data_IF_903048078622
#
_entry.id   IF_903048078622
#
_cell.length_a   1.000
_cell.length_b   1.000
_cell.length_c   1.000
_cell.angle_alpha   90.00
_cell.angle_beta   90.00
_cell.angle_gamma   90.00
#
_symmetry.space_group_name_H-M   'P 1'
#
loop_
_entity.id
_entity.type
_entity.pdbx_description
1 polymer ?
#
# COMPACT_ATOMS: atom_id res chain seq x y z
N UNK A 1 59.81 51.13 -17.08
CA UNK A 1 58.20 51.35 -16.06
C UNK A 1 57.04 50.14 -17.23
N UNK A 2 57.59 49.86 -18.06
CA UNK A 2 56.46 49.44 -18.96
C UNK A 2 56.91 47.40 -19.15
N UNK A 3 57.79 47.08 -18.46
CA UNK A 3 58.22 45.93 -18.36
C UNK A 3 57.70 45.15 -17.24
N UNK A 4 57.82 45.80 -16.01
CA UNK A 4 57.30 45.42 -15.07
C UNK A 4 55.88 45.18 -14.96
N UNK A 5 54.58 45.71 -15.56
CA UNK A 5 53.40 45.97 -15.79
C UNK A 5 52.60 43.82 -16.16
N UNK A 6 53.68 43.56 -17.53
CA UNK A 6 53.27 42.48 -18.57
C UNK A 6 53.75 41.55 -17.64
N UNK A 7 54.57 41.37 -16.40
CA UNK A 7 54.71 40.01 -15.75
C UNK A 7 53.55 40.18 -14.23
N UNK A 8 52.91 40.78 -13.96
CA UNK A 8 52.07 40.84 -12.78
C UNK A 8 51.03 40.43 -13.70
N UNK A 9 50.36 40.97 -14.57
CA UNK A 9 49.05 40.68 -15.73
C UNK A 9 49.12 38.95 -15.67
N UNK A 10 50.39 38.55 -16.25
CA UNK A 10 50.56 36.88 -16.55
C UNK A 10 50.66 35.83 -15.50
N UNK A 11 50.57 36.31 -14.29
CA UNK A 11 50.42 35.91 -12.63
C UNK A 11 49.29 35.69 -12.00
N UNK A 12 47.85 36.87 -12.91
CA UNK A 12 46.76 36.87 -12.25
C UNK A 12 46.00 35.91 -13.08
N UNK A 13 46.46 35.44 -14.65
CA UNK A 13 45.66 34.77 -15.14
C UNK A 13 45.84 33.06 -14.90
N UNK A 14 47.09 33.33 -14.61
CA UNK A 14 47.39 32.06 -14.57
C UNK A 14 46.60 31.57 -12.77
N UNK A 15 46.11 32.40 -11.74
CA UNK A 15 46.12 31.54 -10.56
C UNK A 15 44.52 31.73 -10.49
N UNK A 16 43.63 32.80 -11.55
CA UNK A 16 42.60 32.00 -11.60
C UNK A 16 41.93 30.90 -12.52
N UNK A 17 43.18 30.71 -13.77
CA UNK A 17 43.08 29.05 -14.69
C UNK A 17 42.67 27.83 -13.93
N UNK A 18 43.61 27.55 -12.51
CA UNK A 18 43.77 26.93 -11.52
C UNK A 18 42.80 26.75 -10.15
N UNK A 19 41.84 27.88 -9.91
CA UNK A 19 40.47 27.75 -9.44
C UNK A 19 39.72 27.11 -9.84
N UNK A 20 39.64 27.28 -11.41
CA UNK A 20 38.59 26.77 -11.58
C UNK A 20 38.61 25.27 -12.43
N UNK A 21 39.97 24.80 -12.47
CA UNK A 21 39.92 23.61 -12.84
C UNK A 21 39.98 22.17 -11.67
N UNK A 22 40.07 23.04 -10.29
CA UNK A 22 39.98 22.16 -8.98
C UNK A 22 38.33 22.07 -8.67
N UNK A 23 37.44 22.83 -8.98
CA UNK A 23 36.27 22.34 -8.70
C UNK A 23 35.84 20.93 -9.45
N UNK A 24 35.95 20.84 -10.18
CA UNK A 24 35.59 19.56 -10.90
C UNK A 24 36.09 18.43 -9.76
N UNK A 25 37.29 18.64 -9.19
CA UNK A 25 37.87 17.40 -8.05
C UNK A 25 37.58 17.08 -6.95
N UNK A 26 36.30 18.00 -6.62
CA UNK A 26 35.38 17.59 -5.29
C UNK A 26 34.92 16.39 -5.89
N UNK A 27 35.48 15.32 -5.57
CA UNK A 27 34.27 14.00 -5.35
C UNK A 27 32.69 14.23 -5.47
N UNK A 28 32.17 13.89 -6.56
CA UNK A 28 30.53 14.03 -6.57
C UNK A 28 30.47 12.93 -5.48
N UNK A 29 30.42 13.41 -3.84
CA UNK A 29 30.13 13.00 -3.16
C UNK A 29 28.33 11.89 -3.25
N UNK A 30 28.62 10.93 -3.03
CA UNK A 30 27.31 10.27 -3.25
C UNK A 30 26.30 10.51 -2.44
N UNK A 31 25.45 11.15 -2.23
CA UNK A 31 24.18 12.18 -1.36
C UNK A 31 24.22 10.68 -0.66
N UNK A 32 24.09 11.10 0.67
CA UNK A 32 23.75 9.93 1.92
C UNK A 32 22.41 9.74 1.64
N UNK A 33 21.35 8.86 2.17
CA UNK A 33 20.29 8.30 2.52
C UNK A 33 19.43 9.07 2.76
N UNK A 34 20.01 9.75 3.87
CA UNK A 34 18.61 11.14 4.88
C UNK A 34 18.71 12.17 3.77
N UNK A 35 19.46 12.95 2.71
CA UNK A 35 19.59 13.63 1.92
C UNK A 35 18.94 13.24 1.20
N UNK A 36 18.82 12.06 0.06
CA UNK A 36 17.97 11.56 -0.80
C UNK A 36 16.71 11.62 -0.38
N UNK A 37 16.21 10.54 0.83
CA UNK A 37 14.87 11.00 1.57
C UNK A 37 14.41 12.23 1.94
N UNK A 38 15.41 13.55 1.93
CA UNK A 38 14.49 14.77 2.61
C UNK A 38 14.25 15.30 0.69
N UNK A 39 15.30 15.42 0.00
CA UNK A 39 14.77 15.79 -1.17
C UNK A 39 13.32 15.19 -2.05
N UNK A 40 13.53 13.93 -1.80
CA UNK A 40 11.83 13.11 -2.04
C UNK A 40 11.17 13.59 -1.45
N UNK A 41 11.03 13.76 -0.17
CA UNK A 41 9.98 14.80 0.27
C UNK A 41 9.83 15.87 -0.35
N UNK A 42 10.65 16.28 -0.55
CA UNK A 42 10.37 18.03 -1.16
C UNK A 42 9.68 17.79 -2.50
N UNK A 43 10.16 16.92 -3.39
CA UNK A 43 9.74 17.10 -4.54
C UNK A 43 8.36 16.36 -4.51
N UNK A 44 7.98 15.82 -3.98
CA UNK A 44 6.54 15.10 -3.96
C UNK A 44 5.90 16.29 -3.02
N UNK A 45 6.25 16.95 -2.29
CA UNK A 45 5.21 18.56 -1.92
C UNK A 45 5.43 19.27 -2.87
N UNK A 46 6.23 19.54 -3.72
CA UNK A 46 5.99 20.41 -4.35
C UNK A 46 5.23 19.99 -6.38
N UNK A 47 5.30 18.89 -5.92
CA UNK A 47 4.73 18.17 -7.19
C UNK A 47 3.80 17.77 -6.98
N UNK A 48 2.38 17.58 -5.78
CA UNK A 48 1.21 17.16 -5.63
C UNK A 48 0.37 18.47 -5.14
N UNK A 49 -0.86 18.78 -5.98
CA UNK A 49 -1.90 19.78 -5.33
C UNK A 49 -2.90 19.24 -4.39
N UNK A 50 -3.89 19.09 -3.67
CA UNK A 50 -4.91 19.01 -3.11
C UNK A 50 -5.86 19.32 -4.22
N UNK A 51 -7.26 18.47 -4.29
CA UNK A 51 -7.71 18.07 -5.16
C UNK A 51 -9.40 17.51 -4.70
N UNK A 52 -10.40 18.25 -4.30
CA UNK A 52 -11.50 17.22 -3.86
C UNK A 52 -11.22 16.72 -2.39
N UNK A 53 -11.64 15.28 -2.77
CA UNK A 53 -11.18 14.82 -1.10
C UNK A 53 -9.84 14.36 -1.12
N UNK A 54 -9.21 13.99 -2.16
CA UNK A 54 -7.74 13.92 -1.76
C UNK A 54 -6.82 15.25 -1.48
N UNK A 55 -5.87 14.99 -0.60
CA UNK A 55 -5.49 15.58 0.29
C UNK A 55 -3.73 15.30 0.66
N UNK A 56 -3.16 16.06 1.10
CA UNK A 56 -1.68 16.02 1.23
C UNK A 56 -1.14 14.64 1.92
N UNK A 57 -1.86 14.71 2.94
CA UNK A 57 -1.72 13.78 4.11
C UNK A 57 -2.01 12.38 3.84
N UNK A 58 -2.02 12.07 2.44
CA UNK A 58 -2.12 10.61 1.69
C UNK A 58 -0.53 10.54 1.11
N UNK A 59 0.25 11.70 1.65
CA UNK A 59 2.19 11.40 1.30
C UNK A 59 2.20 10.89 2.50
N UNK A 60 1.87 11.02 3.44
CA UNK A 60 2.62 10.27 4.87
C UNK A 60 2.45 9.04 5.13
N UNK A 61 3.17 8.43 4.85
CA UNK A 61 3.88 7.01 5.15
C UNK A 61 3.59 6.64 6.76
N UNK A 62 3.05 6.13 6.90
CA UNK A 62 3.59 5.32 8.16
C UNK A 62 4.91 4.35 8.50
N UNK A 63 4.72 4.00 9.51
CA UNK A 63 6.29 2.74 9.46
C UNK A 63 5.79 1.54 8.52
N UNK A 64 4.99 0.92 8.40
CA UNK A 64 5.26 -0.30 7.65
C UNK A 64 5.10 0.14 5.99
N UNK A 65 4.59 0.99 5.72
CA UNK A 65 4.67 1.84 4.48
C UNK A 65 6.06 2.16 3.91
N UNK A 66 6.41 3.15 4.87
CA UNK A 66 7.62 3.27 4.52
C UNK A 66 8.75 1.76 4.57
N UNK A 67 9.10 1.62 5.41
CA UNK A 67 9.62 0.32 5.53
C UNK A 67 9.41 -0.74 3.87
N UNK A 68 8.39 -0.91 3.38
CA UNK A 68 7.98 -1.46 2.35
C UNK A 68 8.51 -0.55 0.92
N UNK A 69 8.16 1.00 1.13
CA UNK A 69 9.26 1.49 0.29
C UNK A 69 10.72 1.36 0.25
N UNK A 70 10.88 1.27 1.01
CA UNK A 70 12.46 1.09 1.51
C UNK A 70 13.65 0.02 0.97
N UNK A 71 12.42 -0.78 0.98
CA UNK A 71 13.10 -1.82 0.38
C UNK A 71 12.71 -1.79 -0.57
N UNK A 72 12.12 -1.77 -1.78
CA UNK A 72 12.55 -1.38 -3.31
C UNK A 72 11.81 -2.39 -3.80
N UNK A 73 11.10 -3.35 -3.34
CA UNK A 73 11.06 -4.61 -3.59
C UNK A 73 11.28 -5.85 -3.61
N UNK A 74 12.86 -5.57 -2.36
CA UNK A 74 13.49 -6.80 -1.90
C UNK A 74 12.52 -7.55 -0.80
N UNK A 75 12.26 -8.16 -0.58
CA UNK A 75 12.15 -9.03 0.77
C UNK A 75 12.82 -8.17 1.98
N UNK A 76 11.97 -7.58 3.30
CA UNK A 76 12.51 -7.01 4.11
C UNK A 76 13.11 -8.06 5.11
N UNK A 77 13.99 -7.97 5.88
CA UNK A 77 14.90 -8.27 7.09
C UNK A 77 13.74 -9.46 7.69
N UNK A 78 14.18 -10.20 8.17
CA UNK A 78 13.05 -11.48 8.92
C UNK A 78 12.71 -10.97 9.84
N UNK A 79 13.35 -10.12 10.97
CA UNK A 79 12.98 -9.67 12.28
C UNK A 79 12.23 -8.23 11.71
N UNK A 80 12.29 -7.94 10.71
CA UNK A 80 11.36 -6.25 10.92
C UNK A 80 10.37 -6.62 9.86
N UNK A 81 10.36 -7.47 9.14
CA UNK A 81 9.24 -8.28 8.48
C UNK A 81 8.22 -8.77 9.74
N UNK A 82 8.50 -9.39 10.45
CA UNK A 82 8.11 -10.38 11.69
C UNK A 82 7.17 -8.69 12.75
N UNK A 83 8.29 -7.67 12.62
CA UNK A 83 7.41 -6.92 13.83
C UNK A 83 7.00 -5.74 12.79
N UNK A 84 6.84 -5.79 11.76
CA UNK A 84 5.76 -5.32 10.91
C UNK A 84 4.33 -6.07 11.08
N UNK A 85 4.68 -7.21 10.65
CA UNK A 85 2.97 -8.31 10.86
C UNK A 85 2.70 -8.06 12.16
N UNK A 86 3.36 -8.09 13.48
CA UNK A 86 2.95 -8.08 14.44
C UNK A 86 2.17 -6.80 14.91
N UNK A 87 2.95 -5.85 14.45
CA UNK A 87 2.00 -4.40 14.87
C UNK A 87 0.80 -3.75 13.94
N UNK A 88 0.80 -4.55 12.90
CA UNK A 88 -0.10 -4.39 11.36
C UNK A 88 -1.58 -5.50 12.27
N UNK A 89 -1.15 -6.39 12.93
CA UNK A 89 -2.09 -7.48 13.92
C UNK A 89 -2.87 -6.74 14.55
N UNK A 90 -2.21 -5.45 15.59
CA UNK A 90 -2.80 -4.86 16.12
C UNK A 90 -3.47 -4.11 16.14
N UNK A 91 -3.54 -3.85 14.82
CA UNK A 91 -4.42 -2.79 14.19
C UNK A 91 -5.86 -3.20 13.96
N UNK A 92 -6.12 -4.58 13.63
CA UNK A 92 -7.28 -5.48 13.95
C UNK A 92 -8.23 -5.41 14.03
N UNK A 93 -9.56 -4.86 14.10
CA UNK A 93 -10.45 -4.37 15.06
C UNK A 93 -11.56 -5.50 14.73
N UNK A 94 -12.08 -6.26 15.75
CA UNK A 94 -12.97 -6.85 15.33
C UNK A 94 -14.32 -6.50 15.29
N UNK A 95 -15.76 -6.74 15.43
CA UNK A 95 -17.08 -5.82 15.18
C UNK A 95 -17.43 -6.35 16.81
N UNK A 96 -17.95 -5.16 17.63
CA UNK A 96 -18.22 -5.49 18.77
C UNK A 96 -19.33 -6.44 19.13
N UNK A 97 -20.23 -6.89 17.91
CA UNK A 97 -21.28 -7.57 17.98
C UNK A 97 -21.20 -8.93 17.91
N UNK A 98 -19.55 -9.07 17.72
CA UNK A 98 -18.83 -10.58 17.16
C UNK A 98 -19.57 -11.20 15.74
N UNK A 99 -20.35 -10.09 14.79
CA UNK A 99 -20.65 -10.42 13.60
C UNK A 99 -19.65 -10.88 12.53
N UNK A 100 -19.39 -11.43 11.87
CA UNK A 100 -18.39 -11.43 10.89
C UNK A 100 -19.07 -11.52 9.61
N UNK A 101 -19.88 -11.92 9.37
CA UNK A 101 -20.80 -12.52 7.79
C UNK A 101 -21.76 -11.67 7.25
N UNK A 102 -21.82 -10.71 6.24
CA UNK A 102 -23.06 -10.63 5.82
C UNK A 102 -23.74 -10.85 4.89
N UNK A 103 -23.86 -9.92 3.65
CA UNK A 103 -24.81 -10.61 2.55
C UNK A 103 -23.90 -10.65 1.31
N UNK A 104 -23.78 -12.09 1.28
CA UNK A 104 -22.51 -12.16 -0.03
C UNK A 104 -22.92 -11.35 -1.72
N UNK A 105 -24.71 -11.18 -1.63
CA UNK A 105 -24.92 -10.64 -2.98
C UNK A 105 -24.85 -9.23 -3.04
N UNK A 106 -24.66 -8.09 -1.98
CA UNK A 106 -23.47 -7.01 -1.39
C UNK A 106 -22.20 -6.96 -1.64
N UNK A 107 -21.46 -8.15 -1.47
CA UNK A 107 -20.10 -8.73 -0.99
C UNK A 107 -19.89 -8.52 -2.65
N UNK A 108 -20.26 -9.28 -3.60
CA UNK A 108 -20.30 -9.20 -4.86
C UNK A 108 -20.32 -7.94 -5.76
N UNK A 109 -21.06 -6.91 -5.10
CA UNK A 109 -21.12 -5.48 -5.62
C UNK A 109 -20.02 -5.09 -5.10
N UNK A 110 -19.65 -4.95 -4.07
CA UNK A 110 -17.72 -4.77 -3.45
C UNK A 110 -16.82 -5.05 -4.09
N UNK A 111 -16.71 -6.51 -4.33
CA UNK A 111 -15.93 -6.73 -5.11
C UNK A 111 -15.33 -6.31 -6.35
N UNK A 112 -16.42 -6.33 -7.30
CA UNK A 112 -16.59 -5.38 -8.29
C UNK A 112 -16.47 -3.92 -8.92
N UNK A 113 -16.91 -3.33 -7.58
CA UNK A 113 -16.43 -2.01 -7.36
C UNK A 113 -15.06 -1.54 -7.40
N UNK A 114 -15.28 -0.68 -8.30
CA UNK A 114 -13.63 -0.13 -8.74
C UNK A 114 -13.34 1.39 -8.47
N UNK A 115 -14.60 1.72 -7.54
CA UNK A 115 -14.54 3.68 -7.60
C UNK A 115 -13.84 4.01 -5.50
N UNK A 116 -14.14 5.31 -5.93
CA UNK A 116 -13.53 5.50 -4.27
C UNK A 116 -12.19 6.04 -3.80
N UNK A 117 -12.45 7.27 -2.99
CA UNK A 117 -10.96 7.90 -2.64
C UNK A 117 -10.66 8.25 -4.00
N UNK A 118 -10.94 8.53 -4.67
CA UNK A 118 -10.07 9.78 -6.33
C UNK A 118 -9.90 10.72 -5.65
N UNK A 119 -9.66 11.69 -6.69
CA UNK A 119 -9.59 13.19 -6.69
C UNK A 119 -11.10 13.63 -6.83
N UNK A 120 -11.54 12.83 -7.98
CA UNK A 120 -12.64 13.37 -8.60
C UNK A 120 -14.50 12.54 -7.70
N UNK A 121 -13.87 11.93 -7.01
CA UNK A 121 -15.28 11.19 -5.91
C UNK A 121 -15.60 11.61 -5.20
N UNK A 122 -16.81 11.85 -4.82
CA UNK A 122 -17.62 13.32 -4.05
C UNK A 122 -17.59 12.37 -2.15
N UNK A 123 -17.46 13.20 -1.58
CA UNK A 123 -17.55 12.81 -0.28
C UNK A 123 -18.48 12.16 0.25
N UNK A 124 -18.34 10.65 0.89
CA UNK A 124 -19.55 10.23 1.19
C UNK A 124 -19.91 8.73 0.24
N UNK A 125 -19.51 8.98 -0.97
CA UNK A 125 -19.20 8.01 -2.30
C UNK A 125 -19.22 6.33 -1.40
N UNK A 126 -20.01 5.79 -1.77
CA UNK A 126 -19.81 4.17 -1.35
C UNK A 126 -18.21 3.71 -2.25
N UNK A 127 -16.76 3.50 -1.20
CA UNK A 127 -15.59 2.51 -2.02
C UNK A 127 -15.93 1.76 -2.17
N UNK A 128 -15.87 0.89 -3.48
CA UNK A 128 -15.73 -0.70 -3.51
C UNK A 128 -14.28 -0.73 -3.09
N UNK A 129 -13.99 -2.69 -3.48
CA UNK A 129 -12.83 -3.22 -2.82
C UNK A 129 -11.99 -3.87 -3.90
N UNK A 130 -13.03 -3.44 -5.11
CA UNK A 130 -11.79 -3.72 -6.33
C UNK A 130 -11.50 -4.93 -6.53
N UNK A 131 -11.60 -6.00 -5.66
CA UNK A 131 -11.06 -7.30 -5.94
C UNK A 131 -10.62 -7.97 -6.88
N UNK A 132 -11.71 -8.22 -7.89
CA UNK A 132 -11.40 -9.03 -9.20
C UNK A 132 -10.19 -8.04 -9.84
N UNK A 133 -9.83 -6.95 -9.60
CA UNK A 133 -8.54 -6.04 -10.11
C UNK A 133 -7.70 -7.51 -10.11
N UNK A 134 -7.43 -8.45 -9.06
CA UNK A 134 -6.62 -8.60 -8.37
C UNK A 134 -6.84 -10.33 -8.26
N UNK A 135 -7.99 -10.78 -8.05
CA UNK A 135 -8.17 -12.23 -7.69
C UNK A 135 -9.35 -12.99 -8.73
N UNK A 136 -9.20 -13.86 -9.28
CA UNK A 136 -10.61 -15.04 -9.84
C UNK A 136 -11.17 -14.88 -8.20
N UNK A 137 -12.59 -14.78 -8.26
CA UNK A 137 -13.44 -14.51 -7.19
C UNK A 137 -14.38 -16.06 -7.54
N UNK A 138 -15.40 -15.67 -8.31
CA UNK A 138 -16.40 -16.39 -9.09
C UNK A 138 -16.32 -17.46 -10.04
N UNK A 139 -16.73 -18.32 -10.31
CA UNK A 139 -16.22 -18.75 -11.78
C UNK A 139 -17.02 -18.05 -13.06
N UNK A 140 -18.11 -17.69 -12.97
CA UNK A 140 -19.22 -16.92 -13.77
C UNK A 140 -18.48 -15.70 -14.43
N UNK A 141 -17.40 -14.66 -13.12
CA UNK A 141 -16.59 -13.98 -14.01
C UNK A 141 -16.20 -13.76 -14.52
N UNK A 142 -15.41 -13.32 -15.90
CA UNK A 142 -14.08 -13.59 -16.78
C UNK A 142 -13.23 -12.41 -17.08
N UNK A 143 -13.89 -11.26 -16.38
CA UNK A 143 -12.59 -10.54 -15.78
C UNK A 143 -11.85 -10.50 -14.29
N UNK A 144 -10.87 -10.74 -14.37
CA UNK A 144 -9.95 -11.12 -12.96
C UNK A 144 -8.69 -10.72 -13.56
N UNK A 145 -8.03 -10.34 -12.55
CA UNK A 145 -6.78 -9.89 -12.61
C UNK A 145 -6.10 -11.29 -11.89
N UNK A 146 -4.57 -11.67 -11.86
CA UNK A 146 -3.71 -12.22 -11.52
C UNK A 146 -2.46 -11.91 -10.05
N UNK A 147 -2.95 -10.47 -9.45
CA UNK A 147 -1.73 -10.49 -8.25
C UNK A 147 -1.74 -10.95 -7.57
N UNK A 148 -2.92 -11.39 -7.08
CA UNK A 148 -3.18 -12.33 -5.90
C UNK A 148 -4.00 -13.70 -6.34
N UNK A 149 -3.49 -14.70 -5.07
CA UNK A 149 -4.33 -16.00 -5.63
C UNK A 149 -5.69 -16.17 -6.40
N UNK A 150 -5.68 -17.06 -6.78
CA UNK A 150 -7.49 -17.35 -7.30
C UNK A 150 -8.21 -17.53 -5.57
N UNK A 151 -9.68 -17.08 -5.47
CA UNK A 151 -10.28 -17.20 -4.44
C UNK A 151 -11.50 -17.85 -5.06
N UNK A 152 -11.36 -18.43 -5.50
CA UNK A 152 -12.72 -19.59 -6.29
C UNK A 152 -12.58 -20.97 -5.28
N UNK A 153 -13.68 -20.95 -4.81
CA UNK A 153 -14.00 -21.85 -4.05
C UNK A 153 -13.11 -21.67 -2.47
N UNK A 154 -12.66 -20.09 -2.18
CA UNK A 154 -12.44 -19.93 -1.08
C UNK A 154 -12.78 -20.85 0.38
N UNK A 155 -14.00 -20.46 1.06
CA UNK A 155 -14.68 -21.30 2.01
C UNK A 155 -14.75 -22.96 1.65
N UNK A 156 -14.99 -22.71 0.55
CA UNK A 156 -15.26 -24.71 0.45
C UNK A 156 -13.49 -25.33 0.52
N UNK A 157 -12.78 -24.83 -0.28
CA UNK A 157 -11.35 -25.63 0.23
C UNK A 157 -10.80 -24.91 1.43
N UNK A 158 -11.06 -24.43 1.94
CA UNK A 158 -10.70 -24.75 3.33
C UNK A 158 -11.74 -25.24 4.79
N UNK A 159 -12.58 -25.92 3.90
CA UNK A 159 -13.71 -26.49 4.97
C UNK A 159 -14.66 -25.71 5.80
N UNK A 160 -15.00 -24.27 5.20
CA UNK A 160 -16.06 -24.23 6.12
C UNK A 160 -17.25 -24.29 5.36
N UNK A 161 -18.12 -25.29 5.97
CA UNK A 161 -19.65 -25.60 5.90
C UNK A 161 -20.44 -24.97 6.42
N UNK A 162 -20.07 -23.70 7.68
CA UNK A 162 -20.81 -22.81 8.79
C UNK A 162 -19.82 -22.47 9.29
N UNK A 163 -19.71 -20.79 8.54
CA UNK A 163 -18.53 -19.78 9.26
C UNK A 163 -19.03 -19.00 10.65
N UNK A 164 -20.46 -19.22 11.26
CA UNK A 164 -20.62 -19.42 12.86
C UNK A 164 -20.14 -20.73 13.56
N UNK A 165 -19.58 -21.93 12.92
CA UNK A 165 -19.60 -23.01 13.84
C UNK A 165 -17.80 -22.35 14.28
N UNK A 166 -17.61 -23.08 15.60
CA UNK A 166 -16.38 -22.84 16.41
C UNK A 166 -15.06 -23.39 15.15
N UNK A 167 -15.79 -24.27 14.39
CA UNK A 167 -14.45 -25.09 13.64
C UNK A 167 -14.21 -24.34 12.62
N UNK A 168 -14.94 -23.60 12.11
CA UNK A 168 -14.40 -22.75 11.25
C UNK A 168 -14.01 -21.57 11.65
N UNK A 169 -14.10 -21.12 12.82
CA UNK A 169 -13.54 -19.59 13.63
C UNK A 169 -11.68 -19.37 12.88
N UNK A 170 -11.42 -20.63 13.60
CA UNK A 170 -9.47 -19.81 12.91
C UNK A 170 -9.55 -19.27 11.41
N UNK A 171 -10.38 -19.77 10.24
CA UNK A 171 -10.43 -19.27 9.14
C UNK A 171 -11.10 -18.11 8.67
N UNK A 172 -12.27 -17.73 9.68
CA UNK A 172 -13.01 -16.98 9.99
C UNK A 172 -12.24 -15.36 10.33
N UNK A 173 -11.82 -15.59 11.38
CA UNK A 173 -10.93 -14.25 12.23
C UNK A 173 -9.44 -14.31 10.73
N UNK A 174 -9.20 -15.42 10.47
CA UNK A 174 -7.58 -15.03 9.46
C UNK A 174 -8.00 -14.09 8.11
N UNK A 175 -9.37 -14.73 7.57
CA UNK A 175 -10.00 -14.07 6.38
C UNK A 175 -10.55 -12.14 6.61
N UNK A 176 -11.14 -12.39 8.02
CA UNK A 176 -11.30 -11.18 8.38
C UNK A 176 -9.85 -10.40 8.90
N UNK A 177 -9.15 -10.40 9.72
CA UNK A 177 -8.03 -9.98 10.13
C UNK A 177 -7.44 -9.91 8.27
N UNK A 178 -7.10 -10.21 7.30
CA UNK A 178 -6.45 -10.23 5.93
C UNK A 178 -7.16 -9.37 5.01
N UNK A 179 -8.69 -9.22 5.35
CA UNK A 179 -9.58 -8.16 4.31
C UNK A 179 -9.08 -6.55 5.68
N UNK A 180 -8.83 -6.62 6.78
CA UNK A 180 -8.96 -5.75 7.28
C UNK A 180 -7.55 -4.87 7.68
N UNK A 181 -6.17 -5.67 7.68
CA UNK A 181 -5.09 -5.46 7.55
C UNK A 181 -4.16 -6.43 7.01
N UNK A 182 -4.31 -7.06 5.58
CA UNK A 182 -3.15 -7.49 4.52
C UNK A 182 -1.88 -8.27 5.12
N UNK A 183 -1.12 -6.50 5.60
CA UNK A 183 0.50 -7.09 5.89
C UNK A 183 0.43 -7.66 7.48
N UNK A 184 -0.91 -7.62 8.14
CA UNK A 184 -0.41 -8.31 9.71
C UNK A 184 -0.25 -9.81 9.19
N UNK A 185 -0.38 -10.62 7.85
CA UNK A 185 -0.04 -11.60 7.69
C UNK A 185 1.15 -12.20 6.83
N UNK A 186 1.33 -10.85 5.88
CA UNK A 186 2.75 -11.15 5.09
C UNK A 186 3.16 -9.19 4.91
N UNK A 187 3.90 -9.26 5.84
CA UNK A 187 4.93 -8.35 5.40
C UNK A 187 4.71 -7.44 3.59
N UNK A 188 4.61 -6.88 3.33
CA UNK A 188 4.83 -5.46 2.19
C UNK A 188 3.64 -6.26 1.09
N UNK A 189 2.88 -7.09 1.65
CA UNK A 189 1.57 -7.19 1.13
C UNK A 189 1.12 -6.27 0.04
N UNK A 190 0.93 -6.53 -1.39
CA UNK A 190 0.25 -5.87 -2.02
C UNK A 190 -1.23 -5.50 -2.09
N UNK A 191 -1.81 -6.47 -1.21
CA UNK A 191 -3.72 -5.80 -0.98
C UNK A 191 -3.83 -4.63 0.11
N UNK A 192 -4.15 -3.83 -0.46
CA UNK A 192 -4.63 -2.72 0.51
C UNK A 192 -5.33 -3.48 1.75
N UNK A 193 -4.70 -2.15 2.69
CA UNK A 193 -5.12 -2.63 4.25
C UNK A 193 -7.03 -2.14 4.18
N UNK A 194 -7.83 -2.61 3.80
CA UNK A 194 -9.02 -2.03 3.75
C UNK A 194 -9.76 -1.39 4.96
N UNK A 195 -10.14 -2.16 6.02
CA UNK A 195 -10.42 -1.52 7.43
C UNK A 195 -9.40 -0.70 8.21
N UNK A 196 -7.99 -0.80 7.79
CA UNK A 196 -6.89 -0.37 8.73
C UNK A 196 -6.78 1.08 7.79
N UNK A 197 -7.04 1.13 6.66
CA UNK A 197 -7.07 2.35 6.06
C UNK A 197 -8.41 3.09 6.19
N UNK A 198 -9.55 2.86 6.64
CA UNK A 198 -10.76 3.14 6.26
C UNK A 198 -11.43 2.97 5.01
N UNK A 199 -10.95 2.66 3.73
CA UNK A 199 -11.45 2.06 3.02
C UNK A 199 -13.50 1.51 2.67
N UNK A 200 -12.86 0.35 3.46
CA UNK A 200 -14.25 -0.24 3.54
C UNK A 200 -14.42 -0.10 5.36
N UNK A 201 -15.95 0.06 5.12
CA UNK A 201 -17.01 0.32 6.42
C UNK A 201 -16.68 -1.61 6.74
N UNK A 202 -17.22 -1.39 8.38
CA UNK A 202 -17.27 -3.16 8.42
C UNK A 202 -18.63 -3.79 8.42
N UNK A 203 -19.08 -3.02 7.99
CA UNK A 203 -20.66 -3.97 7.00
C UNK A 203 -20.06 -4.15 5.37
N UNK A 204 -19.43 -3.10 5.18
CA UNK A 204 -18.66 -3.91 3.73
C UNK A 204 -17.51 -4.75 3.74
N UNK A 205 -17.36 -4.85 4.90
CA UNK A 205 -16.01 -5.79 5.11
C UNK A 205 -16.58 -7.47 5.11
N UNK A 206 -18.25 -7.52 6.29
CA UNK A 206 -19.22 -8.76 6.47
C UNK A 206 -19.43 -9.09 5.14
N UNK A 207 -19.67 -7.79 4.20
CA UNK A 207 -20.17 -8.38 3.01
C UNK A 207 -19.54 -9.11 1.98
N UNK A 208 -18.19 -8.90 2.10
CA UNK A 208 -17.13 -9.70 1.36
C UNK A 208 -16.81 -11.14 1.77
N UNK A 209 -16.70 -10.57 3.27
CA UNK A 209 -16.78 -12.01 4.35
C UNK A 209 -17.49 -13.47 3.98
N UNK A 210 -19.03 -12.71 3.72
CA UNK A 210 -20.13 -13.49 3.15
C UNK A 210 -19.90 -14.19 1.84
N UNK A 211 -19.27 -13.28 0.77
CA UNK A 211 -19.33 -13.41 -0.60
C UNK A 211 -18.10 -14.50 -0.81
N UNK A 212 -17.01 -14.57 0.62
CA UNK A 212 -15.90 -15.86 0.12
C UNK A 212 -16.25 -16.83 1.33
N UNK A 213 -17.12 -17.04 1.90
CA UNK A 213 -17.03 -18.14 3.16
C UNK A 213 -18.51 -18.41 3.67
N UNK A 214 -19.58 -17.53 2.91
CA UNK A 214 -20.91 -18.73 3.05
C UNK A 214 -21.26 -19.20 1.88
N UNK A 215 -21.19 -20.82 2.54
CA UNK A 215 -21.60 -22.16 1.79
C UNK A 215 -22.69 -21.14 0.17
N UNK A 216 -23.76 -20.86 0.50
CA UNK A 216 -24.89 -20.16 -0.80
C UNK A 216 -24.24 -19.26 -1.32
N UNK A 217 -22.89 -18.31 -0.99
CA UNK A 217 -22.10 -17.46 -2.15
C UNK A 217 -21.94 -18.70 -3.52
N UNK A 218 -22.16 -17.83 -4.51
CA UNK A 218 -21.91 -18.29 -6.04
C UNK A 218 -19.98 -18.96 -5.93
N UNK A 219 -19.26 -18.42 -5.00
CA UNK A 219 -18.09 -18.51 -5.42
C UNK A 219 -17.40 -19.97 -4.77
N UNK A 220 -18.67 -20.42 -3.59
CA UNK A 220 -18.28 -21.74 -2.84
C UNK A 220 -19.27 -22.77 -3.86
N UNK A 221 -19.87 -22.65 -4.57
CA UNK A 221 -21.10 -23.87 -5.06
C UNK A 221 -20.09 -24.59 -6.16
#
# INVERSE_FOLDING_TARGET
MKKTIKRTVLAATGAIATFVLASCATSSGSLSAQQIDDATQQVLKASFSERGIAKLDRLDLDASNKACSDAMGKPLDEKLAKSIEEENLKTVKFPADGKLIGNWAEGEKIAQNGRGLTWSDKPGEANGGSCYNCHQIGKAELSFGSIGPSLYNYGKLRGVTDPASADSKPIVDYTWGKLWNAKAYAACSDMPRFGHAGILDQNQLKDLMALLLDPNSPVNK
#
